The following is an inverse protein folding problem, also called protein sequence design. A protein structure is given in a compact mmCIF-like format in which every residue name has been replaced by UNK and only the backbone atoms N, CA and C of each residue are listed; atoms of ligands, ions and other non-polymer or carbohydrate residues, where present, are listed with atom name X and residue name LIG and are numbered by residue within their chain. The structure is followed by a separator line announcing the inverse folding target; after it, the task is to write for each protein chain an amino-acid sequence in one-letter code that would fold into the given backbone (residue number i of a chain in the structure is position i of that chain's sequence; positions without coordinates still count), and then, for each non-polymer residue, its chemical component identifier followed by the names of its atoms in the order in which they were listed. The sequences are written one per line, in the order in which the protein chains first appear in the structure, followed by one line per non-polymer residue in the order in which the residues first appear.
data_IF_008613326102
#
_entry.id   IF_008613326102
#
_cell.length_a   1.000
_cell.length_b   1.000
_cell.length_c   1.000
_cell.angle_alpha   90.00
_cell.angle_beta   90.00
_cell.angle_gamma   90.00
#
_symmetry.space_group_name_H-M   'P 1'
#
loop_
_entity.id
_entity.type
_entity.pdbx_description
1 polymer ?
#
# COMPACT_ATOMS: atom_id res chain seq x y z
N UNK A 1 14.56 16.60 30.50
CA UNK A 1 13.11 15.70 29.65
C UNK A 1 13.94 14.64 28.86
N UNK A 2 13.88 13.27 29.40
CA UNK A 2 14.84 12.00 28.36
C UNK A 2 13.43 11.62 27.42
N UNK A 3 13.75 12.20 26.28
CA UNK A 3 13.12 11.11 24.95
C UNK A 3 13.32 9.29 25.10
N UNK A 4 12.30 8.85 25.09
CA UNK A 4 12.20 7.02 24.84
C UNK A 4 11.43 7.01 23.39
N UNK A 5 12.24 6.86 22.83
CA UNK A 5 12.08 6.18 22.16
C UNK A 5 11.55 4.47 22.05
N UNK A 6 10.87 3.92 21.44
CA UNK A 6 10.73 2.57 21.47
C UNK A 6 10.59 1.88 20.31
N UNK A 7 11.60 0.91 19.92
CA UNK A 7 11.63 0.07 18.48
C UNK A 7 11.85 -1.48 18.69
N UNK A 8 11.31 -1.64 18.10
CA UNK A 8 11.04 -3.53 18.07
C UNK A 8 11.83 -4.13 17.10
N UNK A 9 12.66 -5.07 17.35
CA UNK A 9 13.23 -6.27 17.31
C UNK A 9 12.48 -7.21 16.01
N UNK A 10 12.82 -7.20 14.67
CA UNK A 10 11.71 -7.79 14.13
C UNK A 10 11.86 -9.63 14.07
N UNK A 11 12.28 -9.90 15.30
CA UNK A 11 12.77 -11.39 15.50
C UNK A 11 12.31 -12.28 16.50
N UNK A 12 11.74 -11.45 17.28
CA UNK A 12 11.14 -11.97 19.18
C UNK A 12 9.73 -11.45 19.85
N UNK A 13 9.36 -10.15 18.96
CA UNK A 13 8.29 -9.39 19.55
C UNK A 13 8.30 -9.55 21.32
N UNK A 14 9.59 -8.92 21.92
CA UNK A 14 9.30 -8.52 23.17
C UNK A 14 10.10 -7.60 23.53
N UNK A 15 9.90 -6.60 24.44
CA UNK A 15 10.54 -4.79 24.27
C UNK A 15 12.11 -4.92 25.08
N UNK A 16 12.77 -4.34 23.98
CA UNK A 16 13.88 -4.33 24.55
C UNK A 16 14.84 -2.75 25.20
N UNK A 17 15.21 -3.00 26.85
CA UNK A 17 15.26 -1.37 27.25
C UNK A 17 16.57 -1.16 26.99
N UNK A 18 16.79 0.08 26.04
CA UNK A 18 18.51 0.60 25.63
C UNK A 18 18.23 2.22 26.00
N UNK A 19 19.47 2.38 26.83
CA UNK A 19 19.47 3.91 27.62
C UNK A 19 21.20 4.41 26.74
N UNK A 20 20.81 5.50 26.34
CA UNK A 20 21.97 6.03 25.60
C UNK A 20 22.78 7.19 26.73
N UNK A 21 23.79 7.52 27.40
CA UNK A 21 24.27 8.51 27.77
C UNK A 21 25.01 9.27 26.47
N UNK A 22 24.64 10.66 26.47
CA UNK A 22 25.23 11.53 25.40
C UNK A 22 27.05 12.03 26.55
N UNK A 23 27.86 11.62 26.43
CA UNK A 23 28.84 12.34 26.51
C UNK A 23 29.93 11.60 25.77
N UNK A 24 31.00 12.34 24.92
CA UNK A 24 31.62 12.30 24.36
C UNK A 24 32.05 10.70 23.19
N UNK A 25 31.55 10.64 21.53
CA UNK A 25 31.36 9.68 20.31
C UNK A 25 30.24 8.49 20.54
N UNK A 26 29.24 8.68 20.02
CA UNK A 26 28.33 7.27 20.32
C UNK A 26 28.55 5.84 19.84
N UNK A 27 29.39 5.30 21.03
CA UNK A 27 29.29 4.17 21.11
C UNK A 27 27.78 2.88 21.63
N UNK A 28 27.10 1.91 20.43
CA UNK A 28 26.21 1.59 21.52
C UNK A 28 26.36 0.13 21.79
N UNK A 29 25.85 0.36 23.10
CA UNK A 29 26.38 -1.36 23.94
C UNK A 29 25.09 -1.73 24.19
N UNK A 30 24.60 -2.80 23.43
CA UNK A 30 23.43 -3.52 24.01
C UNK A 30 23.83 -5.14 25.12
N UNK A 31 23.61 -5.18 26.23
CA UNK A 31 23.62 -6.12 27.15
C UNK A 31 22.64 -6.78 27.20
N UNK A 32 22.28 -8.02 26.73
CA UNK A 32 21.76 -9.19 27.69
C UNK A 32 21.40 -9.14 28.36
N UNK A 33 20.54 -9.03 29.30
CA UNK A 33 20.40 -9.91 30.75
C UNK A 33 19.95 -11.03 30.67
N UNK A 34 21.13 -12.13 30.52
CA UNK A 34 19.97 -13.50 31.15
C UNK A 34 20.82 -13.83 32.23
N UNK A 35 19.32 -13.93 33.06
CA UNK A 35 20.01 -14.67 34.34
C UNK A 35 19.54 -16.18 34.37
N UNK A 36 21.43 -16.60 34.45
CA UNK A 36 20.97 -17.76 35.08
C UNK A 36 21.75 -18.13 35.77
N UNK A 37 22.06 -18.66 37.12
CA UNK A 37 22.79 -18.96 38.18
C UNK A 37 22.72 -20.39 38.29
N UNK A 38 23.55 -21.05 38.66
CA UNK A 38 24.60 -21.83 38.10
C UNK A 38 25.61 -23.27 38.40
N UNK A 39 25.40 -24.05 37.63
CA UNK A 39 26.26 -25.30 37.71
C UNK A 39 27.22 -25.55 37.00
N UNK A 40 28.92 -25.31 37.43
CA UNK A 40 29.99 -25.86 37.69
C UNK A 40 30.60 -26.53 36.42
N UNK A 41 31.67 -26.68 36.02
CA UNK A 41 32.67 -26.98 35.58
C UNK A 41 32.89 -28.43 34.81
N UNK A 42 33.22 -28.67 33.97
CA UNK A 42 35.35 -28.68 33.72
C UNK A 42 35.53 -28.83 32.37
N UNK A 43 36.99 -28.74 32.16
CA UNK A 43 37.77 -28.62 31.34
C UNK A 43 37.83 -29.58 29.68
N UNK A 44 38.39 -29.98 28.84
CA UNK A 44 39.57 -29.55 28.31
C UNK A 44 39.90 -29.42 26.98
N UNK A 45 40.34 -28.77 26.21
CA UNK A 45 41.37 -29.41 25.25
C UNK A 45 41.33 -28.23 23.61
N UNK A 46 42.31 -27.57 23.09
CA UNK A 46 42.72 -27.14 22.42
C UNK A 46 42.30 -28.31 20.84
N UNK A 47 42.63 -27.68 19.77
CA UNK A 47 43.25 -27.45 18.35
C UNK A 47 42.69 -27.97 17.34
N UNK A 48 43.11 -27.07 15.86
CA UNK A 48 43.19 -27.20 14.48
C UNK A 48 42.24 -28.54 13.96
N UNK A 49 41.68 -28.00 12.64
CA UNK A 49 42.15 -27.43 11.60
C UNK A 49 42.71 -28.70 10.69
N UNK A 50 42.19 -29.18 9.67
CA UNK A 50 42.29 -30.23 8.48
C UNK A 50 41.04 -30.65 7.90
N UNK A 51 40.40 -29.67 6.81
CA UNK A 51 40.66 -30.04 4.89
C UNK A 51 40.42 -31.69 4.64
N UNK A 52 39.74 -31.99 3.70
CA UNK A 52 39.49 -33.03 2.64
C UNK A 52 38.98 -34.25 2.48
N UNK A 53 37.89 -34.01 1.84
CA UNK A 53 37.73 -34.41 0.47
C UNK A 53 36.89 -36.29 0.93
N UNK A 54 35.69 -36.26 0.19
CA UNK A 54 35.51 -37.48 -0.70
C UNK A 54 35.67 -39.10 -0.50
N UNK A 55 33.79 -39.77 0.02
CA UNK A 55 33.53 -40.27 -1.11
C UNK A 55 32.62 -41.05 -0.87
N UNK A 56 31.68 -41.05 -1.69
CA UNK A 56 30.01 -41.88 -1.77
C UNK A 56 30.91 -43.48 -1.80
N UNK A 57 29.81 -44.37 -1.67
CA UNK A 57 29.45 -44.90 -2.29
C UNK A 57 27.63 -45.72 -1.86
N UNK A 58 26.44 -45.83 -2.18
CA UNK A 58 25.82 -46.19 -3.16
C UNK A 58 26.05 -47.63 -2.03
N UNK A 59 24.30 -47.96 -1.51
CA UNK A 59 23.78 -49.12 -1.56
C UNK A 59 24.00 -50.83 -0.98
N UNK A 60 23.35 -51.00 -0.34
CA UNK A 60 22.02 -52.22 -0.84
C UNK A 60 21.26 -52.68 0.72
N UNK A 61 20.05 -53.20 0.28
CA UNK A 61 19.61 -53.95 0.91
C UNK A 61 19.80 -55.20 1.76
N UNK A 62 18.85 -55.94 2.99
CA UNK A 62 18.40 -57.13 3.07
C UNK A 62 18.90 -57.69 4.58
N UNK A 63 17.24 -57.68 5.38
CA UNK A 63 16.79 -58.84 5.77
C UNK A 63 17.97 -59.97 7.10
N UNK A 64 17.31 -60.49 7.95
CA UNK A 64 16.56 -60.51 8.71
C UNK A 64 16.43 -60.90 10.00
N UNK A 65 15.25 -61.51 11.13
CA UNK A 65 15.26 -62.64 12.39
C UNK A 65 15.83 -62.20 13.60
N UNK A 66 14.22 -61.99 14.29
CA UNK A 66 14.07 -62.04 15.51
C UNK A 66 14.70 -62.74 16.61
N UNK A 67 14.10 -62.21 17.83
CA UNK A 67 14.33 -62.90 18.73
C UNK A 67 13.33 -62.00 20.44
N UNK A 68 12.39 -62.46 20.12
CA UNK A 68 11.11 -62.26 21.29
C UNK A 68 11.87 -62.62 22.81
N UNK A 69 11.68 -61.49 23.38
CA UNK A 69 11.44 -61.72 25.13
C UNK A 69 10.84 -60.64 25.66
N UNK A 70 9.90 -60.64 25.93
CA UNK A 70 8.92 -60.32 27.26
C UNK A 70 9.39 -59.93 28.42
N UNK A 71 8.85 -58.51 29.71
CA UNK A 71 7.76 -58.06 29.79
C UNK A 71 8.00 -57.64 31.38
N UNK A 72 7.81 -56.49 31.43
CA UNK A 72 7.74 -56.43 32.80
C UNK A 72 7.00 -54.47 32.69
N UNK A 73 5.93 -53.79 33.43
CA UNK A 73 5.21 -53.10 33.01
C UNK A 73 5.62 -51.68 33.54
N UNK A 74 5.47 -50.47 32.56
CA UNK A 74 5.35 -49.17 32.80
C UNK A 74 4.43 -48.33 32.62
N UNK A 75 4.19 -47.69 34.18
CA UNK A 75 2.82 -47.30 34.58
C UNK A 75 2.04 -46.30 33.61
N UNK A 76 0.75 -46.52 33.70
CA UNK A 76 0.00 -45.36 32.81
C UNK A 76 -0.19 -44.00 33.02
N UNK A 77 0.41 -43.07 32.23
CA UNK A 77 0.07 -41.92 31.95
C UNK A 77 -1.53 -41.40 31.67
N UNK A 78 -1.90 -40.22 32.88
CA UNK A 78 -3.39 -40.20 32.72
C UNK A 78 -3.63 -39.51 31.35
N UNK A 79 -4.72 -40.29 30.57
CA UNK A 79 -4.94 -39.35 29.17
C UNK A 79 -5.58 -38.20 29.25
N UNK A 80 -5.43 -37.54 28.52
CA UNK A 80 -6.00 -35.39 28.93
C UNK A 80 -7.56 -35.94 28.93
N UNK A 81 -8.25 -34.85 29.72
CA UNK A 81 -10.12 -34.89 29.84
C UNK A 81 -10.21 -34.83 28.27
N UNK A 82 -11.26 -35.66 27.81
CA UNK A 82 -12.27 -35.60 26.52
C UNK A 82 -12.87 -34.48 26.74
N UNK A 83 -13.18 -33.49 25.88
CA UNK A 83 -13.75 -32.37 25.15
C UNK A 83 -14.96 -33.20 24.96
N UNK A 84 -16.03 -34.00 25.15
CA UNK A 84 -17.25 -34.64 24.71
C UNK A 84 -18.16 -33.38 24.36
N UNK A 85 -18.26 -32.91 24.07
CA UNK A 85 -18.91 -31.59 23.13
C UNK A 85 -18.45 -31.93 22.23
N UNK A 86 -20.71 -31.99 21.71
CA UNK A 86 -20.52 -32.29 20.02
C UNK A 86 -20.26 -30.59 19.38
N UNK A 87 -19.28 -30.34 18.56
CA UNK A 87 -19.09 -29.60 17.65
C UNK A 87 -20.72 -29.29 17.01
N UNK A 88 -21.41 -28.21 17.73
CA UNK A 88 -22.58 -28.50 16.53
C UNK A 88 -21.76 -27.39 15.35
N UNK A 89 -22.48 -28.00 14.33
CA UNK A 89 -21.96 -27.59 12.59
C UNK A 89 -22.00 -26.41 12.83
N UNK A 90 -20.63 -25.33 12.61
CA UNK A 90 -21.17 -23.84 12.94
C UNK A 90 -21.58 -23.31 11.79
N UNK A 91 -23.57 -22.84 11.66
CA UNK A 91 -23.62 -22.78 10.69
C UNK A 91 -22.89 -21.96 9.71
N UNK A 92 -22.29 -22.75 8.61
CA UNK A 92 -22.32 -21.98 7.29
C UNK A 92 -22.90 -20.80 7.10
N UNK A 93 -22.12 -19.56 7.32
CA UNK A 93 -22.63 -18.25 6.79
C UNK A 93 -22.20 -18.33 5.39
N UNK A 94 -23.12 -18.74 4.47
CA UNK A 94 -22.64 -18.72 3.10
C UNK A 94 -21.18 -17.20 3.09
N UNK A 95 -20.59 -17.41 2.73
CA UNK A 95 -19.24 -16.33 2.54
C UNK A 95 -19.49 -15.68 0.99
N UNK A 96 -19.39 -14.74 1.06
CA UNK A 96 -20.32 -14.17 -0.37
C UNK A 96 -19.31 -14.29 -0.95
N UNK A 97 -19.74 -14.73 -2.54
CA UNK A 97 -18.85 -15.07 -3.39
C UNK A 97 -18.24 -14.18 -4.03
N UNK A 98 -18.38 -12.78 -3.63
CA UNK A 98 -17.49 -11.40 -3.53
C UNK A 98 -18.28 -10.10 -2.53
N UNK A 99 -16.80 -10.91 -1.20
CA UNK A 99 -17.08 -9.80 -0.42
C UNK A 99 -15.78 -8.66 -0.85
N UNK A 100 -16.33 -7.36 -0.46
CA UNK A 100 -15.20 -6.60 -0.88
C UNK A 100 -14.47 -6.38 -0.05
N UNK A 101 -13.46 -5.76 0.68
CA UNK A 101 -12.31 -6.40 1.95
C UNK A 101 -12.99 -5.23 2.98
N UNK A 102 -12.68 -5.81 4.22
CA UNK A 102 -12.92 -5.18 5.40
C UNK A 102 -12.20 -3.90 5.41
N UNK A 103 -12.53 -2.62 5.07
CA UNK A 103 -11.79 -1.63 4.85
C UNK A 103 -11.95 -0.72 6.38
N UNK A 104 -12.74 -0.84 7.05
CA UNK A 104 -13.02 -0.20 8.40
C UNK A 104 -11.76 -1.19 9.43
N UNK A 105 -11.07 -1.89 9.10
CA UNK A 105 -9.67 -2.04 9.75
C UNK A 105 -8.84 -0.53 9.37
N UNK A 106 -9.06 -0.31 9.06
CA UNK A 106 -8.08 0.98 8.46
C UNK A 106 -8.72 2.42 9.45
N UNK A 107 -9.39 2.35 9.81
CA UNK A 107 -10.16 3.70 10.34
C UNK A 107 -9.71 4.01 11.55
N UNK A 108 -8.47 4.96 11.80
CA UNK A 108 -7.77 4.33 13.13
C UNK A 108 -8.60 6.01 13.71
N UNK A 109 -8.96 7.16 13.27
CA UNK A 109 -9.34 8.76 13.70
C UNK A 109 -10.34 9.14 12.56
N UNK A 110 -11.69 9.13 13.31
CA UNK A 110 -12.57 9.72 12.72
C UNK A 110 -12.83 11.76 13.59
N UNK A 111 -12.83 12.05 12.63
CA UNK A 111 -13.63 13.50 12.92
C UNK A 111 -15.42 13.45 12.98
N UNK A 112 -15.83 14.29 14.03
CA UNK A 112 -17.29 14.64 14.03
C UNK A 112 -16.64 16.07 13.61
N UNK A 113 -17.86 16.02 11.86
CA UNK A 113 -18.43 17.34 11.32
C UNK A 113 -19.67 18.00 11.88
N UNK A 114 -19.66 18.92 12.68
CA UNK A 114 -21.17 19.56 13.28
C UNK A 114 -21.15 20.78 12.12
N UNK A 115 -22.69 20.05 12.10
CA UNK A 115 -23.42 20.41 10.48
C UNK A 115 -24.65 21.10 11.55
N UNK A 116 -24.69 22.77 11.27
CA UNK A 116 -26.11 23.36 11.50
C UNK A 116 -27.13 23.46 10.17
N UNK A 117 -28.27 22.55 11.19
CA UNK A 117 -29.51 22.41 9.97
C UNK A 117 -29.95 23.24 9.11
N UNK A 118 -29.36 24.78 9.76
CA UNK A 118 -29.81 26.05 8.88
C UNK A 118 -28.95 26.14 7.53
N UNK A 119 -27.58 25.60 8.11
CA UNK A 119 -26.56 25.61 6.51
C UNK A 119 -27.26 24.76 5.72
N UNK A 120 -28.13 23.57 5.96
CA UNK A 120 -28.44 22.80 5.23
C UNK A 120 -29.67 22.95 4.21
N UNK A 121 -30.32 23.94 4.38
CA UNK A 121 -31.64 24.67 3.74
C UNK A 121 -30.74 25.89 2.83
N UNK A 122 -30.09 26.92 3.67
CA UNK A 122 -29.33 28.17 3.05
C UNK A 122 -28.38 27.89 1.77
N UNK A 123 -27.89 26.69 2.21
CA UNK A 123 -27.09 26.49 0.56
C UNK A 123 -27.37 26.20 -0.73
N UNK A 124 -27.35 27.01 -1.72
CA UNK A 124 -27.49 27.11 -3.05
C UNK A 124 -26.78 25.73 -3.94
N UNK A 125 -25.66 26.07 -3.15
CA UNK A 125 -24.08 25.03 -3.81
C UNK A 125 -24.00 23.94 -3.53
N UNK A 126 -25.06 23.31 -4.40
CA UNK A 126 -25.54 21.43 -3.86
C UNK A 126 -23.92 20.95 -4.69
N UNK A 127 -23.29 20.72 -3.92
CA UNK A 127 -21.90 19.45 -4.18
C UNK A 127 -22.75 18.65 -4.86
N UNK A 128 -22.04 18.41 -6.48
CA UNK A 128 -22.37 17.10 -6.89
C UNK A 128 -21.36 15.42 -5.97
N UNK A 129 -22.37 14.27 -5.99
CA UNK A 129 -21.20 13.65 -4.97
C UNK A 129 -21.46 12.58 -6.41
N UNK A 130 -21.63 12.85 -7.35
CA UNK A 130 -21.46 11.94 -8.66
C UNK A 130 -20.07 12.45 -9.04
N UNK A 131 -19.95 13.86 -9.28
CA UNK A 131 -18.42 14.66 -9.68
C UNK A 131 -17.10 14.50 -8.71
N UNK A 132 -16.55 13.23 -9.01
CA UNK A 132 -15.62 13.02 -7.63
C UNK A 132 -14.61 13.71 -8.45
N UNK A 133 -13.65 14.21 -7.63
CA UNK A 133 -12.37 14.77 -7.83
C UNK A 133 -11.28 13.71 -7.85
N UNK A 134 -10.57 13.90 -8.77
CA UNK A 134 -9.19 12.84 -9.04
C UNK A 134 -8.52 13.23 -7.70
N UNK A 135 -7.55 12.23 -6.97
CA UNK A 135 -7.03 11.96 -6.26
C UNK A 135 -5.40 11.68 -6.29
N UNK A 136 -3.94 12.11 -6.35
CA UNK A 136 -3.59 11.72 -6.49
C UNK A 136 -2.47 12.20 -5.10
N UNK A 137 -0.87 11.85 -5.66
CA UNK A 137 -0.17 12.27 -4.71
C UNK A 137 0.93 12.82 -5.56
N UNK A 138 1.26 14.05 -5.56
CA UNK A 138 2.15 14.39 -5.88
C UNK A 138 4.07 14.44 -5.14
N UNK A 139 4.88 13.17 -5.61
CA UNK A 139 5.94 13.08 -5.03
C UNK A 139 7.21 14.47 -5.16
N UNK A 140 6.79 15.42 -4.88
CA UNK A 140 8.04 16.35 -5.15
C UNK A 140 6.81 16.73 -3.07
N UNK A 141 5.88 16.84 -3.16
CA UNK A 141 5.42 16.95 -1.95
C UNK A 141 5.51 15.80 -0.85
N UNK A 142 6.24 15.11 -1.10
CA UNK A 142 6.97 13.88 0.08
C UNK A 142 8.50 14.12 0.23
N UNK A 143 8.84 15.52 -0.43
CA UNK A 143 10.37 15.60 -0.13
C UNK A 143 11.16 14.54 -1.29
N UNK A 144 10.77 14.18 -2.50
CA UNK A 144 11.47 13.35 -3.08
C UNK A 144 12.23 14.59 -4.08
N UNK A 145 13.50 13.97 -4.18
CA UNK A 145 14.31 14.86 -5.47
C UNK A 145 13.94 14.42 -6.50
N UNK A 146 13.27 14.87 -7.27
CA UNK A 146 13.01 14.58 -8.71
C UNK A 146 14.27 14.89 -9.86
N UNK A 147 15.03 15.60 -8.98
CA UNK A 147 16.22 16.12 -9.99
C UNK A 147 17.48 14.84 -10.43
N UNK A 148 17.27 13.55 -9.43
CA UNK A 148 17.60 12.23 -9.57
C UNK A 148 16.71 11.50 -10.19
N UNK A 149 16.02 12.18 -11.12
CA UNK A 149 15.07 11.06 -12.08
C UNK A 149 15.23 11.38 -13.46
N UNK A 150 15.18 12.58 -13.12
CA UNK A 150 14.84 13.23 -14.39
C UNK A 150 15.58 14.66 -15.05
N UNK A 151 15.91 14.61 -16.03
CA UNK A 151 17.18 15.44 -16.64
C UNK A 151 16.30 16.89 -16.59
N UNK A 152 16.15 17.77 -15.96
CA UNK A 152 16.03 19.51 -16.20
C UNK A 152 16.83 19.93 -16.96
N UNK A 153 18.37 19.91 -16.88
CA UNK A 153 19.26 20.85 -17.72
C UNK A 153 18.91 21.00 -19.47
N UNK A 154 18.27 20.28 -19.19
CA UNK A 154 18.47 20.27 -20.91
C UNK A 154 17.25 21.13 -21.19
N UNK A 155 17.31 22.05 -22.95
CA UNK A 155 16.25 22.46 -23.70
C UNK A 155 15.54 21.81 -24.34
N UNK A 156 14.19 21.76 -24.26
CA UNK A 156 13.28 21.02 -24.86
C UNK A 156 12.53 21.43 -26.30
N UNK A 157 13.40 21.39 -27.29
CA UNK A 157 12.71 22.35 -28.87
C UNK A 157 11.62 21.71 -29.25
N UNK A 158 11.28 22.39 -29.92
CA UNK A 158 9.43 21.74 -30.77
C UNK A 158 9.91 20.17 -31.36
N UNK A 159 10.79 20.80 -31.89
CA UNK A 159 11.28 19.24 -33.18
C UNK A 159 11.78 18.19 -32.11
N UNK A 160 12.40 18.13 -30.88
CA UNK A 160 12.11 17.05 -30.42
C UNK A 160 11.43 16.73 -29.33
N UNK A 161 10.34 17.06 -29.33
CA UNK A 161 9.51 16.40 -28.58
C UNK A 161 9.31 15.00 -28.56
N UNK A 162 9.08 14.23 -27.68
CA UNK A 162 8.38 12.68 -27.45
C UNK A 162 7.75 12.58 -25.95
N UNK A 163 6.68 11.37 -26.50
CA UNK A 163 5.98 11.29 -25.58
C UNK A 163 6.29 9.51 -25.39
N UNK A 164 6.10 9.99 -23.68
CA UNK A 164 6.68 8.65 -22.66
C UNK A 164 6.33 7.45 -23.01
N UNK A 165 6.91 6.50 -23.60
CA UNK A 165 7.02 4.75 -23.85
C UNK A 165 6.99 4.22 -22.45
N UNK A 166 6.09 3.28 -22.00
CA UNK A 166 6.39 2.32 -20.95
C UNK A 166 6.04 0.82 -21.43
N UNK A 167 7.97 0.43 -22.20
CA UNK A 167 7.61 -0.98 -23.01
C UNK A 167 8.28 -1.94 -21.94
N UNK A 168 8.03 -1.67 -20.22
CA UNK A 168 8.15 -2.86 -19.43
C UNK A 168 7.46 -3.97 -19.31
N UNK A 169 7.82 -5.04 -19.87
CA UNK A 169 7.11 -6.12 -19.43
C UNK A 169 6.70 -6.42 -17.89
N UNK A 170 6.15 -6.30 -17.63
CA UNK A 170 5.82 -6.52 -15.66
C UNK A 170 6.61 -7.53 -14.80
N UNK A 171 7.09 -8.01 -14.46
CA UNK A 171 8.16 -9.01 -13.49
C UNK A 171 7.04 -9.81 -13.31
N UNK A 172 5.84 -9.47 -12.40
CA UNK A 172 4.84 -10.09 -12.18
C UNK A 172 3.78 -9.73 -12.20
N UNK A 173 3.01 -10.30 -12.84
CA UNK A 173 0.97 -10.27 -12.91
C UNK A 173 0.21 -9.67 -11.84
N UNK A 174 1.52 -10.14 -10.31
CA UNK A 174 0.86 -9.89 -9.47
C UNK A 174 0.75 -8.72 -8.35
N UNK A 175 2.26 -8.06 -8.83
CA UNK A 175 2.57 -6.87 -8.46
C UNK A 175 2.32 -5.73 -9.11
N UNK A 176 1.61 -6.07 -10.55
CA UNK A 176 1.02 -4.96 -11.47
C UNK A 176 -0.48 -5.41 -11.10
N UNK A 177 -0.92 -5.99 -10.47
CA UNK A 177 -2.33 -6.00 -9.98
C UNK A 177 -3.67 -6.54 -10.97
N UNK A 178 -2.61 -7.71 -12.59
CA UNK A 178 -3.44 -7.70 -13.56
C UNK A 178 -4.13 -9.25 -13.24
N UNK A 179 -4.53 -9.55 -11.48
CA UNK A 179 -5.95 -10.69 -11.52
C UNK A 179 -6.49 -9.48 -11.31
N UNK A 180 -6.75 -8.38 -11.04
CA UNK A 180 -8.04 -7.41 -11.05
C UNK A 180 -8.51 -7.64 -12.79
N UNK A 181 -9.77 -7.77 -12.64
CA UNK A 181 -10.17 -7.61 -14.26
C UNK A 181 -10.26 -6.44 -14.99
N UNK A 182 -10.43 -5.18 -14.50
CA UNK A 182 -9.76 -3.60 -14.96
C UNK A 182 -8.79 -3.24 -15.10
N UNK A 183 -7.39 -3.88 -14.59
CA UNK A 183 -6.20 -3.69 -14.77
C UNK A 183 -5.77 -5.05 -15.92
N UNK A 184 -6.35 -6.02 -16.27
CA UNK A 184 -5.60 -7.39 -16.76
C UNK A 184 -6.35 -6.77 -18.37
N UNK A 185 -7.14 -6.18 -18.61
CA UNK A 185 -7.68 -5.72 -19.92
C UNK A 185 -6.94 -4.98 -20.58
N UNK A 186 -6.67 -5.12 -21.75
CA UNK A 186 -6.07 -4.22 -22.61
C UNK A 186 -7.34 -2.94 -23.18
N UNK A 187 -7.29 -1.99 -22.35
CA UNK A 187 -8.40 -0.92 -23.13
C UNK A 187 -8.36 -0.21 -24.42
N UNK A 188 -9.91 0.27 -24.72
CA UNK A 188 -9.41 0.45 -25.64
C UNK A 188 -8.96 2.10 -25.64
N UNK A 189 -8.18 1.94 -26.99
CA UNK A 189 -7.44 3.65 -27.13
C UNK A 189 -8.42 4.64 -27.70
N UNK A 190 -9.32 3.86 -28.12
CA UNK A 190 -10.07 5.14 -28.96
C UNK A 190 -11.11 5.35 -27.91
N UNK A 191 -11.17 4.56 -26.43
CA UNK A 191 -12.09 5.85 -25.52
C UNK A 191 -11.21 6.74 -24.71
N UNK A 192 -11.82 7.82 -25.39
CA UNK A 192 -10.75 8.64 -23.88
C UNK A 192 -10.98 8.73 -22.43
N UNK A 193 -10.41 8.61 -21.86
CA UNK A 193 -10.98 9.57 -20.57
C UNK A 193 -11.71 10.94 -20.56
N UNK A 194 -12.41 11.09 -19.41
CA UNK A 194 -12.33 12.41 -18.64
C UNK A 194 -11.59 13.44 -19.02
N UNK A 195 -11.73 14.91 -18.90
CA UNK A 195 -10.81 16.15 -19.15
C UNK A 195 -10.00 15.65 -17.45
N UNK A 196 -8.72 15.35 -17.28
CA UNK A 196 -7.98 15.67 -16.07
C UNK A 196 -8.09 17.02 -15.31
N UNK A 197 -8.04 16.59 -13.78
CA UNK A 197 -8.62 18.04 -12.48
C UNK A 197 -7.19 18.80 -13.06
N UNK A 198 -7.63 20.10 -12.74
CA UNK A 198 -6.60 20.76 -13.14
C UNK A 198 -5.38 21.23 -11.85
N UNK A 199 -5.72 20.40 -10.96
CA UNK A 199 -4.21 19.98 -10.07
C UNK A 199 -3.28 18.73 -10.56
N UNK A 200 -4.37 17.98 -11.55
CA UNK A 200 -3.00 16.52 -12.37
C UNK A 200 -2.58 17.54 -13.21
N UNK A 201 -2.86 18.13 -14.12
CA UNK A 201 -2.85 19.18 -15.63
C UNK A 201 -1.20 19.80 -15.05
N UNK A 202 -1.51 21.01 -13.62
CA UNK A 202 -0.31 21.23 -13.05
C UNK A 202 0.77 20.61 -11.94
N UNK A 203 0.35 19.14 -11.97
CA UNK A 203 1.85 18.65 -11.28
C UNK A 203 2.70 18.05 -12.62
N UNK A 204 1.80 17.98 -13.40
CA UNK A 204 2.29 17.41 -14.91
C UNK A 204 3.72 18.70 -15.60
N UNK A 205 2.72 19.42 -15.43
CA UNK A 205 2.96 20.94 -16.08
C UNK A 205 4.60 21.25 -15.26
N UNK A 206 4.17 21.34 -13.87
CA UNK A 206 5.81 21.63 -12.99
C UNK A 206 6.22 20.33 -12.42
N UNK A 207 6.83 19.52 -13.15
CA UNK A 207 7.81 18.67 -13.20
C UNK A 207 9.27 19.01 -12.74
N UNK A 208 9.54 19.93 -13.25
CA UNK A 208 11.32 20.49 -13.15
C UNK A 208 11.14 21.37 -11.98
N UNK A 209 9.56 22.25 -11.48
CA UNK A 209 9.13 22.86 -10.65
C UNK A 209 8.94 24.38 -10.97
N UNK A 210 9.18 24.80 -12.43
CA UNK A 210 8.90 25.85 -12.85
C UNK A 210 7.53 25.25 -14.17
N UNK A 211 6.78 25.82 -14.91
CA UNK A 211 5.62 26.04 -15.04
C UNK A 211 5.96 25.53 -16.88
N UNK A 212 6.25 24.48 -17.21
CA UNK A 212 6.48 24.05 -18.84
C UNK A 212 5.21 23.46 -19.09
N UNK A 213 5.09 23.74 -20.26
CA UNK A 213 4.27 22.54 -21.34
C UNK A 213 4.20 21.18 -21.10
N UNK A 214 2.69 20.56 -21.14
CA UNK A 214 2.55 19.07 -21.02
C UNK A 214 3.52 18.13 -21.99
N UNK A 215 3.68 19.12 -23.17
CA UNK A 215 4.57 18.02 -24.28
C UNK A 215 5.96 18.50 -23.76
N UNK A 216 6.65 18.96 -23.13
CA UNK A 216 7.87 19.47 -23.09
C UNK A 216 8.09 18.45 -21.60
N UNK A 217 7.14 18.04 -20.40
CA UNK A 217 7.14 17.60 -19.23
C UNK A 217 7.27 15.80 -20.06
N UNK A 218 6.17 15.70 -20.95
CA UNK A 218 6.16 14.53 -21.65
C UNK A 218 7.38 14.03 -22.34
N UNK A 219 8.44 14.95 -23.06
CA UNK A 219 9.57 14.80 -23.70
C UNK A 219 10.76 14.51 -21.96
N UNK A 220 10.86 15.23 -21.12
CA UNK A 220 11.26 14.91 -19.69
C UNK A 220 11.36 13.69 -19.64
N UNK A 221 9.96 13.03 -19.34
CA UNK A 221 9.54 11.81 -18.98
C UNK A 221 9.76 10.55 -19.52
N UNK A 222 10.09 11.25 -20.95
CA UNK A 222 10.21 10.02 -22.53
C UNK A 222 11.79 9.67 -22.14
N UNK A 223 12.51 10.73 -21.62
CA UNK A 223 14.20 10.72 -21.86
C UNK A 223 14.69 9.94 -20.85
N UNK A 224 13.73 10.19 -19.26
CA UNK A 224 13.66 9.70 -18.12
C UNK A 224 13.72 8.11 -18.07
N UNK A 225 12.70 7.50 -18.68
CA UNK A 225 12.65 6.38 -19.12
C UNK A 225 13.41 5.51 -20.15
N UNK A 226 13.62 5.87 -20.94
CA UNK A 226 14.57 5.56 -21.79
C UNK A 226 16.32 5.58 -21.20
N UNK A 227 16.49 6.18 -20.28
CA UNK A 227 17.84 6.03 -19.44
C UNK A 227 17.45 5.15 -18.33
N UNK A 228 16.50 5.01 -18.18
CA UNK A 228 16.07 3.77 -17.07
C UNK A 228 14.73 3.91 -17.06
N UNK A 229 14.22 2.07 -17.86
CA UNK A 229 13.23 1.39 -17.98
C UNK A 229 12.81 0.73 -16.34
N UNK A 230 13.37 0.89 -15.11
CA UNK A 230 12.91 0.64 -14.00
C UNK A 230 12.67 1.54 -13.22
N UNK A 231 12.63 2.77 -13.52
CA UNK A 231 12.00 4.00 -12.61
C UNK A 231 10.70 4.32 -12.04
N UNK A 232 10.33 3.97 -11.05
CA UNK A 232 9.08 3.78 -10.88
C UNK A 232 8.57 5.17 -11.12
N UNK A 233 8.98 6.20 -10.60
CA UNK A 233 8.69 7.44 -10.83
C UNK A 233 8.81 7.97 -12.29
N UNK A 234 9.04 7.36 -13.36
CA UNK A 234 8.95 7.99 -14.40
C UNK A 234 7.68 7.25 -14.92
N UNK A 235 7.83 6.00 -14.74
CA UNK A 235 6.20 4.99 -15.09
C UNK A 235 5.05 6.31 -14.33
N UNK A 236 5.26 6.63 -13.08
CA UNK A 236 4.30 7.14 -12.35
C UNK A 236 3.79 8.47 -13.21
N UNK A 237 4.79 9.48 -13.80
CA UNK A 237 4.78 10.89 -13.71
C UNK A 237 4.11 10.66 -15.46
N UNK A 238 4.77 9.57 -16.27
CA UNK A 238 4.14 9.08 -17.51
C UNK A 238 2.74 8.69 -17.70
N UNK A 239 2.15 7.91 -16.35
CA UNK A 239 1.05 7.70 -16.44
C UNK A 239 0.21 9.21 -15.98
N UNK A 240 0.64 10.08 -14.76
CA UNK A 240 0.20 11.38 -15.06
C UNK A 240 -0.02 11.82 -16.22
N UNK A 241 0.86 12.11 -17.17
CA UNK A 241 1.01 12.49 -18.59
C UNK A 241 -0.05 11.96 -19.31
N UNK A 242 0.02 10.54 -19.83
CA UNK A 242 -1.19 10.01 -20.38
C UNK A 242 -2.84 10.02 -19.97
N UNK A 243 -3.26 10.74 -18.37
CA UNK A 243 -4.08 10.70 -18.01
C UNK A 243 -4.71 12.48 -18.25
N UNK A 244 -3.89 13.65 -18.41
CA UNK A 244 -3.58 14.51 -18.87
C UNK A 244 -4.02 14.33 -20.12
N UNK A 245 -3.22 13.86 -21.21
CA UNK A 245 -3.83 13.49 -22.68
C UNK A 245 -5.06 12.95 -22.72
N UNK A 246 -5.96 12.39 -21.61
CA UNK A 246 -7.04 11.54 -21.99
C UNK A 246 -6.74 9.96 -22.34
N UNK A 247 -5.67 9.48 -22.18
CA UNK A 247 -5.01 8.25 -22.53
C UNK A 247 -5.30 7.21 -21.51
N UNK A 248 -6.22 6.65 -21.54
CA UNK A 248 -6.41 5.37 -20.22
C UNK A 248 -5.76 4.37 -20.61
N UNK A 249 -5.24 3.67 -21.72
CA UNK A 249 -4.55 2.22 -21.80
C UNK A 249 -3.24 2.53 -22.08
N UNK A 250 -2.46 3.91 -22.43
CA UNK A 250 -1.18 4.43 -22.10
C UNK A 250 -0.81 4.57 -20.74
N UNK A 251 -1.84 5.08 -20.23
CA UNK A 251 -1.80 5.44 -18.71
C UNK A 251 -2.11 4.34 -17.53
N UNK A 252 -2.43 3.24 -17.69
CA UNK A 252 -2.80 2.28 -17.32
C UNK A 252 -1.40 1.01 -17.35
N UNK A 253 -0.54 1.31 -18.44
CA UNK A 253 0.31 0.59 -18.91
C UNK A 253 1.73 0.58 -18.23
N UNK A 254 1.74 2.56 -18.08
CA UNK A 254 2.67 3.13 -16.94
C UNK A 254 2.55 2.70 -15.75
N UNK A 255 1.29 2.79 -15.16
CA UNK A 255 0.90 2.46 -13.87
C UNK A 255 1.40 0.90 -13.54
N UNK A 256 1.16 0.13 -14.71
CA UNK A 256 1.54 -1.49 -14.26
C UNK A 256 3.29 -1.43 -13.84
N UNK A 257 4.08 -0.75 -14.60
CA UNK A 257 5.14 -0.38 -14.83
C UNK A 257 5.84 -0.05 -13.44
N UNK A 258 4.94 1.11 -13.09
CA UNK A 258 5.23 1.95 -11.76
C UNK A 258 5.24 1.00 -10.69
N UNK A 259 4.31 0.07 -10.55
CA UNK A 259 3.87 -0.83 -9.10
C UNK A 259 4.86 -2.13 -9.44
N UNK A 260 5.20 -2.02 -10.43
CA UNK A 260 6.11 -3.50 -10.24
C UNK A 260 7.73 -2.97 -10.07
N UNK A 261 7.61 -1.44 -9.97
CA UNK A 261 9.30 -1.29 -9.35
C UNK A 261 9.37 -0.08 -8.52
N UNK A 262 8.47 0.33 -7.98
CA UNK A 262 7.35 1.07 -6.76
C UNK A 262 8.36 0.60 -5.21
N UNK A 263 9.18 1.30 -4.22
CA UNK A 263 9.91 0.36 -3.37
C UNK A 263 8.22 0.61 -2.49
N UNK A 264 7.87 -0.28 -1.56
CA UNK A 264 6.69 -0.70 -0.69
C UNK A 264 6.11 0.84 0.09
N UNK A 265 7.03 1.43 0.56
CA UNK A 265 6.88 2.61 1.52
C UNK A 265 5.97 3.49 0.50
N UNK A 266 6.28 3.86 -0.61
CA UNK A 266 5.96 4.58 -1.59
C UNK A 266 4.85 3.74 -2.72
N UNK A 267 4.35 2.68 -2.44
CA UNK A 267 3.54 2.08 -3.41
C UNK A 267 2.00 2.54 -3.56
N UNK A 268 1.74 3.37 -2.27
CA UNK A 268 0.36 3.91 -2.28
C UNK A 268 0.04 4.87 -3.17
N UNK A 269 1.32 5.65 -4.06
CA UNK A 269 1.35 6.73 -4.81
C UNK A 269 0.49 6.02 -6.03
N UNK A 270 1.33 4.56 -6.77
CA UNK A 270 0.76 4.34 -7.86
C UNK A 270 -0.44 3.56 -8.01
N UNK A 271 -1.02 3.24 -6.89
CA UNK A 271 -1.47 2.71 -6.26
C UNK A 271 -3.58 3.59 -6.19
N UNK A 272 -3.19 4.86 -5.54
CA UNK A 272 -4.23 5.67 -5.29
C UNK A 272 -4.52 6.34 -7.19
N UNK A 273 -3.31 6.39 -7.77
CA UNK A 273 -3.30 6.80 -9.18
C UNK A 273 -3.81 5.72 -10.53
N UNK A 274 -3.60 4.22 -10.01
CA UNK A 274 -4.57 3.28 -10.53
C UNK A 274 -6.16 3.34 -10.15
N UNK A 275 -6.37 3.53 -8.24
CA UNK A 275 -7.72 3.60 -8.35
C UNK A 275 -8.51 4.67 -8.91
N UNK A 276 -7.85 5.82 -9.17
CA UNK A 276 -8.77 6.83 -9.87
C UNK A 276 -8.97 6.92 -11.14
N UNK A 277 -8.19 5.88 -12.08
CA UNK A 277 -8.49 5.79 -13.20
C UNK A 277 -9.08 4.51 -13.42
N UNK A 278 -9.34 3.59 -12.55
CA UNK A 278 -10.14 2.77 -12.33
C UNK A 278 -11.80 3.20 -12.26
N UNK A 279 -11.74 4.30 -11.36
CA UNK A 279 -13.08 4.80 -11.45
C UNK A 279 -13.17 5.81 -12.91
N UNK A 280 -13.01 6.52 -13.07
CA UNK A 280 -12.97 6.83 -14.19
C UNK A 280 -13.86 5.90 -15.30
N UNK A 281 -13.32 4.84 -15.44
CA UNK A 281 -13.78 3.72 -16.24
C UNK A 281 -15.09 2.55 -15.92
N UNK A 282 -15.14 3.09 -14.14
CA UNK A 282 -16.23 2.42 -14.19
C UNK A 282 -15.78 1.00 -13.28
N UNK A 283 -14.68 0.76 -13.37
CA UNK A 283 -14.20 -0.37 -12.14
C UNK A 283 -13.83 0.31 -10.70
N UNK A 284 -15.21 0.01 -10.40
CA UNK A 284 -15.65 0.91 -8.63
C UNK A 284 -14.81 -0.08 -7.77
N UNK A 285 -15.05 -1.90 -8.14
CA UNK A 285 -15.14 -2.82 -6.79
C UNK A 285 -13.46 -3.08 -6.98
N UNK A 286 -12.76 -3.16 -8.00
CA UNK A 286 -11.50 -3.28 -8.04
C UNK A 286 -10.52 -1.61 -7.37
N UNK A 287 -11.07 -0.68 -7.72
CA UNK A 287 -10.87 0.47 -7.08
C UNK A 287 -11.01 0.63 -5.76
N UNK A 288 -11.70 0.07 -5.40
CA UNK A 288 -11.61 -0.56 -3.81
C UNK A 288 -10.84 -0.89 -3.24
N UNK A 289 -10.73 -2.33 -3.52
CA UNK A 289 -9.50 -3.54 -3.55
C UNK A 289 -7.74 -2.96 -3.53
N UNK A 290 -8.00 -2.04 -4.72
CA UNK A 290 -6.37 -1.24 -5.04
C UNK A 290 -6.25 -0.10 -4.02
N UNK A 291 -7.29 0.70 -3.49
CA UNK A 291 -7.43 2.04 -2.43
C UNK A 291 -7.26 1.23 -1.04
N UNK A 292 -8.00 0.00 -0.90
CA UNK A 292 -7.59 -0.86 0.22
C UNK A 292 -6.25 -1.34 0.65
N UNK A 293 -5.64 -1.47 -0.61
CA UNK A 293 -3.95 -2.03 -0.32
C UNK A 293 -3.40 -0.89 -0.36
N UNK A 294 -3.52 0.50 -0.51
CA UNK A 294 -2.84 1.32 -0.21
C UNK A 294 -2.89 1.71 1.43
N UNK A 295 -3.92 1.86 1.71
CA UNK A 295 -4.27 1.58 2.88
C UNK A 295 -3.38 0.56 4.00
N UNK A 296 -3.42 -0.52 3.37
CA UNK A 296 -2.45 -1.53 4.05
C UNK A 296 -0.88 -0.97 4.37
N UNK A 297 -0.66 -0.28 3.06
CA UNK A 297 0.65 0.57 2.55
C UNK A 297 0.87 1.50 3.75
N UNK A 298 -0.26 2.73 3.72
CA UNK A 298 -0.19 4.08 4.55
C UNK A 298 -1.48 4.26 4.93
N UNK A 299 -1.65 3.77 5.77
CA UNK A 299 -2.84 3.95 6.74
C UNK A 299 -3.16 5.07 7.17
N UNK A 300 -2.49 6.20 7.69
CA UNK A 300 -2.52 7.44 8.06
C UNK A 300 -2.77 8.11 7.26
N UNK A 301 -2.26 8.33 5.48
CA UNK A 301 -2.59 9.21 5.16
C UNK A 301 -4.41 9.62 4.71
N UNK A 302 -3.97 11.41 4.84
CA UNK A 302 -5.40 11.34 4.71
C UNK A 302 -6.28 11.11 2.91
N UNK A 303 -5.28 11.79 2.08
CA UNK A 303 -5.44 11.52 0.86
C UNK A 303 -6.18 9.87 -0.15
N UNK A 304 -5.75 8.81 0.83
CA UNK A 304 -5.83 7.74 0.43
C UNK A 304 -7.28 7.67 1.61
N UNK A 305 -7.47 8.04 2.31
CA UNK A 305 -9.43 7.95 3.03
C UNK A 305 -9.84 8.47 2.19
N UNK A 306 -9.86 9.87 1.97
CA UNK A 306 -10.74 10.71 1.09
C UNK A 306 -10.82 9.96 -0.39
N UNK A 307 -9.98 9.57 -1.04
CA UNK A 307 -9.75 8.73 -2.57
C UNK A 307 -11.06 7.59 -2.25
N UNK A 308 -10.93 6.53 -0.72
CA UNK A 308 -11.58 5.75 -0.38
C UNK A 308 -13.41 6.23 -0.23
N UNK A 309 -13.33 7.20 0.01
CA UNK A 309 -14.51 7.80 0.30
C UNK A 309 -15.38 8.37 -0.72
N UNK A 310 -14.89 8.57 -1.66
CA UNK A 310 -15.31 8.99 -3.16
C UNK A 310 -15.58 7.56 -3.95
N UNK A 311 -14.81 6.80 -3.75
CA UNK A 311 -15.01 5.56 -4.33
C UNK A 311 -16.64 4.87 -3.86
N UNK A 312 -16.49 4.77 -2.73
CA UNK A 312 -17.81 4.43 -1.99
C UNK A 312 -19.04 5.81 -2.21
N UNK A 313 -18.59 6.93 -2.28
CA UNK A 313 -19.66 7.80 -2.48
C UNK A 313 -20.14 7.78 -4.27
N UNK A 314 -19.49 6.98 -5.23
CA UNK A 314 -20.14 6.77 -6.27
C UNK A 314 -20.25 5.20 -6.34
N UNK A 315 -20.54 4.47 -5.47
CA UNK A 315 -20.87 3.36 -5.12
C UNK A 315 -22.27 3.63 -4.35
N UNK A 316 -22.71 4.44 -3.82
CA UNK A 316 -23.67 4.71 -3.27
C UNK A 316 -23.77 4.20 -2.07
N UNK A 317 -22.93 3.93 -1.32
CA UNK A 317 -22.22 3.21 0.00
C UNK A 317 -22.09 4.29 1.19
N UNK A 318 -23.02 5.03 1.48
CA UNK A 318 -23.19 6.52 2.01
C UNK A 318 -22.53 6.27 3.31
N UNK A 319 -23.28 5.49 3.99
CA UNK A 319 -22.37 4.60 5.22
C UNK A 319 -20.54 4.59 5.43
N UNK A 320 -20.19 4.01 4.27
CA UNK A 320 -19.07 3.68 4.41
C UNK A 320 -17.89 5.30 3.66
N UNK A 321 -19.00 5.68 3.03
CA UNK A 321 -18.89 7.05 2.65
C UNK A 321 -18.24 8.34 3.70
N UNK A 322 -19.62 8.28 4.40
CA UNK A 322 -19.70 8.65 5.63
C UNK A 322 -18.03 8.91 6.72
N UNK A 323 -17.74 7.37 7.06
CA UNK A 323 -16.89 6.31 7.69
C UNK A 323 -15.39 7.35 7.13
N UNK A 324 -15.28 7.15 5.95
CA UNK A 324 -13.96 7.32 5.62
C UNK A 324 -13.76 9.04 5.67
N UNK A 325 -14.62 10.20 4.83
CA UNK A 325 -14.25 11.42 4.81
C UNK A 325 -14.47 11.83 6.27
N UNK A 326 -14.96 11.13 7.33
CA UNK A 326 -14.41 11.84 8.97
C UNK A 326 -13.20 11.38 9.23
N UNK A 327 -12.83 10.11 8.63
CA UNK A 327 -11.59 9.30 8.96
C UNK A 327 -10.17 10.38 8.50
N UNK A 328 -10.85 11.06 6.80
CA UNK A 328 -9.64 11.68 6.32
C UNK A 328 -10.26 13.04 7.03
N UNK A 329 -11.18 13.83 7.45
CA UNK A 329 -11.00 14.59 8.26
C UNK A 329 -10.38 14.47 9.49
N UNK A 330 -10.27 13.61 9.90
CA UNK A 330 -9.88 12.63 11.83
C UNK A 330 -8.36 13.00 11.20
N UNK A 331 -7.48 12.67 10.05
CA UNK A 331 -6.35 13.10 9.88
C UNK A 331 -5.79 14.50 9.37
N UNK A 332 -6.77 15.60 8.75
CA UNK A 332 -6.62 16.87 8.12
C UNK A 332 -8.13 17.34 8.69
N UNK A 333 -8.58 18.15 9.50
CA UNK A 333 -9.64 18.22 9.80
C UNK A 333 -10.28 19.66 9.03
N UNK A 334 -9.06 20.25 8.13
CA UNK A 334 -8.83 21.34 7.31
C UNK A 334 -9.31 21.49 5.90
N UNK A 335 -9.22 19.99 5.48
CA UNK A 335 -9.58 19.38 4.36
C UNK A 335 -11.37 20.25 3.40
N UNK A 336 -11.11 21.03 2.77
CA UNK A 336 -12.39 21.34 2.99
C UNK A 336 -13.52 20.50 1.88
N UNK A 337 -12.41 19.48 0.92
CA UNK A 337 -13.56 18.85 0.12
C UNK A 337 -14.22 17.83 1.09
N UNK A 338 -13.40 17.03 2.00
CA UNK A 338 -13.86 16.31 2.69
C UNK A 338 -14.89 16.94 3.63
N UNK A 339 -14.90 18.49 4.24
CA UNK A 339 -15.85 18.89 4.99
C UNK A 339 -17.13 19.08 3.92
N UNK A 340 -16.89 19.69 2.26
CA UNK A 340 -17.99 19.92 1.67
C UNK A 340 -18.65 18.63 1.34
N UNK A 341 -18.38 17.36 1.27
CA UNK A 341 -18.82 15.87 0.34
C UNK A 341 -19.37 15.59 1.84
N UNK A 342 -19.06 15.41 3.29
CA UNK A 342 -19.70 14.74 4.27
C UNK A 342 -20.75 15.81 5.16
N UNK A 343 -20.35 17.05 4.58
CA UNK A 343 -21.65 17.97 4.83
C UNK A 343 -22.67 17.80 3.81
N UNK A 344 -22.78 17.58 2.64
CA UNK A 344 -23.71 17.19 1.65
C UNK A 344 -24.46 15.91 1.81
N UNK A 345 -23.41 14.87 2.57
CA UNK A 345 -24.25 13.47 2.66
C UNK A 345 -25.04 13.17 3.75
N UNK A 346 -24.81 14.38 5.25
CA UNK A 346 -25.57 14.41 6.24
C UNK A 346 -26.71 15.08 6.22
N UNK A 347 -26.75 16.32 5.00
CA UNK A 347 -27.84 16.95 5.10
C UNK A 347 -28.88 16.63 4.05
N UNK A 348 -28.66 15.24 3.13
CA UNK A 348 -29.28 14.99 2.71
C UNK A 348 -30.20 13.26 3.29
N UNK A 349 -29.60 13.32 4.47
CA UNK A 349 -29.82 12.31 5.57
C UNK A 349 -29.62 11.27 4.81
N UNK A 350 -28.04 10.60 3.67
CA UNK A 350 -28.02 9.44 3.05
C UNK A 350 -27.07 8.61 3.88
N UNK A 351 -26.47 9.14 5.02
CA UNK A 351 -25.81 8.34 5.76
C UNK A 351 -26.02 9.19 7.65
N UNK A 352 -25.93 8.79 8.84
CA UNK A 352 -25.46 9.58 9.76
C UNK A 352 -24.08 9.61 10.37
N UNK A 353 -23.96 10.43 11.18
CA UNK A 353 -22.37 10.29 11.73
C UNK A 353 -22.80 9.26 13.06
N UNK A 354 -21.15 8.43 12.97
CA UNK A 354 -21.04 7.84 14.33
C UNK A 354 -20.62 8.38 15.53
N UNK A 355 -21.04 8.56 16.51
CA UNK A 355 -20.99 9.38 17.72
C UNK A 355 -19.36 8.25 18.10
#
# INVERSE_FOLDING_TARGET
MKHFEMKFSAETGQSVQCSISVQDEPQLNCGATLSVHPEKKKKQGKAKKKTESKKEPKSANVENEQGKKSKEPAAAVPAPPTLSRPIQPRREVPVPDFELPETDVHLLKLAILDVDWSECTQRTDKVDLSDIPSTFINPRDMGIDLSRFFDFSETITAENQKFPVCDTEPISALLSLEHLPGVRGKWDPAVSLPPASPRLVKAVQKLSGDLESVSVSGTRIAHALAKNSTSWLAHLFASYYWQVQGNGEFALTCLKGALTFVPYSYKYCPLLSLANLLQQTGHLTEAVVVTSSALDVKRENMIVHFTLANIYCLMEVWGNAALFYQSALGFDPYHLESQNRLRTILCRNLANQMS
#
